data_IF_183092398204
#
_entry.id   IF_183092398204
#
_cell.length_a   1.000
_cell.length_b   1.000
_cell.length_c   1.000
_cell.angle_alpha   90.00
_cell.angle_beta   90.00
_cell.angle_gamma   90.00
#
_symmetry.space_group_name_H-M   'P 1'
#
loop_
_entity.id
_entity.type
_entity.pdbx_description
1 polymer ?
2 non-polymer ?
3 water ?
#
# COMPACT_ATOMS: atom_id res chain seq x y z
N UNK A 17 -9.26 -20.08 -1.99
CA UNK A 17 -7.87 -19.68 -2.37
C UNK A 17 -7.59 -18.31 -1.77
N UNK A 18 -6.42 -17.77 -2.05
CA UNK A 18 -6.12 -16.48 -1.44
C UNK A 18 -6.60 -15.29 -2.31
N UNK A 19 -6.82 -14.22 -1.61
CA UNK A 19 -7.43 -13.04 -2.17
C UNK A 19 -6.33 -12.11 -2.51
N UNK A 20 -6.53 -11.27 -3.52
CA UNK A 20 -5.49 -10.37 -4.00
C UNK A 20 -5.88 -8.94 -3.68
N UNK A 21 -4.95 -8.19 -3.11
CA UNK A 21 -5.16 -6.78 -2.74
C UNK A 21 -4.14 -5.84 -3.29
N UNK A 22 -4.57 -4.59 -3.51
CA UNK A 22 -3.63 -3.48 -3.69
C UNK A 22 -3.77 -2.53 -2.54
N UNK A 23 -2.64 -1.97 -2.12
CA UNK A 23 -2.67 -0.87 -1.16
C UNK A 23 -1.74 0.20 -1.62
N UNK A 24 -2.29 1.40 -1.85
CA UNK A 24 -1.53 2.56 -2.31
C UNK A 24 -1.44 3.46 -1.12
N UNK A 25 -0.24 3.95 -0.83
CA UNK A 25 -0.06 4.91 0.24
C UNK A 25 0.85 6.06 -0.21
N UNK A 26 0.62 7.28 0.31
CA UNK A 26 1.34 8.47 -0.13
C UNK A 26 2.02 9.08 1.10
N UNK A 27 3.32 9.28 1.03
CA UNK A 27 4.11 9.85 2.09
C UNK A 27 4.30 11.33 1.81
N UNK A 28 4.18 12.10 2.88
CA UNK A 28 4.36 13.52 2.85
C UNK A 28 5.71 13.89 2.25
N UNK A 29 5.71 14.96 1.49
CA UNK A 29 6.94 15.35 0.79
C UNK A 29 8.03 16.01 1.65
N UNK A 30 7.73 16.34 2.91
CA UNK A 30 8.72 16.89 3.82
C UNK A 30 9.43 15.82 4.67
N UNK A 31 9.16 14.57 4.37
CA UNK A 31 9.87 13.45 4.99
C UNK A 31 11.08 13.14 4.10
N UNK A 32 12.29 13.17 4.67
CA UNK A 32 13.50 12.88 3.95
C UNK A 32 13.43 11.56 3.20
N UNK A 33 14.07 11.51 2.04
CA UNK A 33 13.83 10.35 1.18
C UNK A 33 14.24 9.01 1.82
N UNK A 34 15.33 9.00 2.58
CA UNK A 34 15.71 7.76 3.26
C UNK A 34 14.66 7.34 4.30
N UNK A 35 14.03 8.30 5.00
CA UNK A 35 12.97 7.98 5.91
C UNK A 35 11.74 7.47 5.14
N UNK A 36 11.48 8.07 3.97
CA UNK A 36 10.44 7.55 3.09
C UNK A 36 10.70 6.10 2.77
N UNK A 37 11.92 5.76 2.39
CA UNK A 37 12.21 4.38 2.04
C UNK A 37 12.03 3.42 3.24
N UNK A 38 12.43 3.88 4.40
CA UNK A 38 12.18 3.10 5.63
C UNK A 38 10.70 2.88 5.88
N UNK A 39 9.85 3.88 5.64
CA UNK A 39 8.39 3.73 5.84
C UNK A 39 7.87 2.67 4.90
N UNK A 40 8.34 2.70 3.66
CA UNK A 40 7.98 1.62 2.72
C UNK A 40 8.30 0.23 3.29
N UNK A 41 9.49 0.10 3.84
CA UNK A 41 9.95 -1.17 4.43
C UNK A 41 9.06 -1.55 5.62
N UNK A 42 8.59 -0.56 6.38
CA UNK A 42 7.74 -0.85 7.52
C UNK A 42 6.40 -1.37 7.03
N UNK A 43 5.85 -0.74 5.99
CA UNK A 43 4.59 -1.25 5.42
C UNK A 43 4.74 -2.69 4.95
N UNK A 44 5.80 -3.00 4.22
CA UNK A 44 6.04 -4.37 3.76
C UNK A 44 6.02 -5.31 4.94
N UNK A 45 6.74 -4.97 6.01
CA UNK A 45 6.81 -5.84 7.18
C UNK A 45 5.46 -6.00 7.89
N UNK A 46 4.67 -4.94 7.92
CA UNK A 46 3.30 -5.05 8.46
C UNK A 46 2.45 -6.07 7.65
N UNK A 47 2.50 -5.95 6.33
CA UNK A 47 1.82 -6.92 5.46
C UNK A 47 2.36 -8.35 5.69
N UNK A 48 3.68 -8.56 5.71
CA UNK A 48 4.25 -9.87 5.88
C UNK A 48 3.93 -10.53 7.24
N UNK A 49 4.18 -9.79 8.31
CA UNK A 49 4.20 -10.29 9.67
C UNK A 49 2.86 -10.16 10.42
N UNK A 50 2.04 -9.18 10.04
CA UNK A 50 0.76 -8.91 10.77
C UNK A 50 -0.51 -9.27 9.93
N UNK A 51 -0.55 -8.79 8.68
CA UNK A 51 -1.59 -9.18 7.74
C UNK A 51 -1.44 -10.67 7.39
N UNK A 52 -0.19 -11.15 7.46
CA UNK A 52 0.21 -12.48 6.99
C UNK A 52 -0.04 -12.64 5.50
N UNK A 53 0.38 -11.61 4.77
CA UNK A 53 0.22 -11.53 3.34
C UNK A 53 1.54 -11.88 2.66
N UNK A 54 1.45 -12.31 1.41
CA UNK A 54 2.58 -12.54 0.54
C UNK A 54 2.65 -11.41 -0.44
N UNK A 55 3.78 -10.69 -0.46
CA UNK A 55 3.91 -9.55 -1.35
C UNK A 55 4.29 -10.02 -2.77
N UNK A 56 3.53 -9.55 -3.76
CA UNK A 56 3.77 -9.88 -5.18
C UNK A 56 4.57 -8.85 -5.94
N UNK A 57 4.42 -7.60 -5.56
CA UNK A 57 5.02 -6.47 -6.26
C UNK A 57 4.94 -5.21 -5.42
N UNK A 58 6.02 -4.44 -5.43
CA UNK A 58 6.09 -3.12 -4.79
C UNK A 58 6.44 -2.17 -5.94
N UNK A 59 5.55 -1.21 -6.22
CA UNK A 59 5.79 -0.20 -7.26
C UNK A 59 6.07 1.11 -6.56
N UNK A 60 7.30 1.56 -6.60
CA UNK A 60 7.67 2.87 -6.06
C UNK A 60 7.44 3.90 -7.16
N UNK A 61 6.29 4.58 -7.10
CA UNK A 61 5.92 5.54 -8.14
C UNK A 61 6.63 6.89 -8.01
N UNK A 62 7.09 7.19 -6.82
CA UNK A 62 7.86 8.39 -6.57
C UNK A 62 6.93 9.61 -6.41
N UNK A 63 7.55 10.78 -6.45
CA UNK A 63 6.81 12.04 -6.16
C UNK A 63 5.85 12.40 -7.29
N UNK A 64 4.60 12.69 -6.95
CA UNK A 64 3.59 13.12 -7.91
C UNK A 64 2.72 14.27 -7.36
N UNK A 65 2.33 15.21 -8.24
CA UNK A 65 1.49 16.36 -7.83
C UNK A 65 0.05 15.92 -7.70
N UNK A 66 -0.68 16.46 -6.70
CA UNK A 66 -2.13 16.28 -6.56
C UNK A 66 -2.92 17.29 -7.37
N UNK A 67 -4.20 16.99 -7.63
CA UNK A 67 -5.07 17.94 -8.30
C UNK A 67 -5.32 19.19 -7.45
N UNK A 68 -5.48 18.96 -6.14
CA UNK A 68 -5.67 19.99 -5.12
C UNK A 68 -5.02 19.40 -3.85
N UNK A 69 -4.89 20.21 -2.81
CA UNK A 69 -4.09 19.84 -1.63
C UNK A 69 -4.68 18.68 -0.82
N UNK A 70 -3.78 17.88 -0.27
CA UNK A 70 -4.04 16.82 0.67
C UNK A 70 -3.19 17.16 1.90
N UNK A 71 -3.83 17.40 3.05
CA UNK A 71 -3.14 17.68 4.33
C UNK A 71 -2.22 18.85 4.11
N UNK A 72 -2.72 19.81 3.33
CA UNK A 72 -1.95 21.00 3.04
C UNK A 72 -0.68 20.80 2.18
N UNK A 73 -0.46 19.60 1.63
CA UNK A 73 0.60 19.35 0.63
C UNK A 73 0.03 19.32 -0.79
N UNK A 74 0.87 19.67 -1.75
CA UNK A 74 0.48 19.70 -3.15
C UNK A 74 1.05 18.52 -3.96
N UNK A 75 1.88 17.71 -3.32
CA UNK A 75 2.50 16.52 -3.90
C UNK A 75 2.85 15.54 -2.82
N UNK A 76 3.13 14.30 -3.21
CA UNK A 76 3.49 13.28 -2.22
C UNK A 76 4.12 12.10 -2.92
N UNK A 77 4.73 11.21 -2.12
CA UNK A 77 5.55 10.12 -2.69
C UNK A 77 4.67 8.87 -2.68
N UNK A 78 4.35 8.40 -3.88
CA UNK A 78 3.40 7.25 -4.06
C UNK A 78 4.12 5.91 -4.09
N UNK A 79 3.50 4.95 -3.41
CA UNK A 79 3.88 3.56 -3.50
C UNK A 79 2.61 2.74 -3.59
N UNK A 80 2.62 1.68 -4.43
CA UNK A 80 1.52 0.69 -4.40
C UNK A 80 2.12 -0.68 -4.12
N UNK A 81 1.50 -1.47 -3.24
CA UNK A 81 1.98 -2.80 -2.93
C UNK A 81 0.86 -3.75 -3.28
N UNK A 82 1.16 -4.77 -4.06
CA UNK A 82 0.23 -5.82 -4.42
C UNK A 82 0.56 -7.02 -3.60
N UNK A 83 -0.45 -7.55 -2.91
CA UNK A 83 -0.23 -8.70 -2.03
C UNK A 83 -1.42 -9.65 -1.99
N UNK A 84 -1.21 -10.83 -1.44
CA UNK A 84 -2.31 -11.82 -1.33
C UNK A 84 -2.35 -12.29 0.11
N UNK A 85 -3.57 -12.49 0.60
CA UNK A 85 -3.74 -13.02 1.91
C UNK A 85 -5.16 -13.58 1.99
N UNK A 86 -5.51 -14.13 3.15
CA UNK A 86 -6.82 -14.75 3.35
C UNK A 86 -7.94 -13.78 3.68
N UNK A 87 -7.58 -12.52 3.74
CA UNK A 87 -8.51 -11.41 3.98
C UNK A 87 -8.91 -11.23 5.43
N UNK A 88 -8.29 -11.96 6.34
CA UNK A 88 -8.79 -12.00 7.74
C UNK A 88 -8.07 -11.00 8.65
N UNK A 89 -6.91 -10.52 8.23
CA UNK A 89 -6.14 -9.62 9.07
C UNK A 89 -5.80 -8.28 8.41
N UNK A 90 -6.68 -7.82 7.52
CA UNK A 90 -6.40 -6.59 6.81
C UNK A 90 -6.38 -5.40 7.76
N UNK A 91 -7.12 -5.47 8.85
CA UNK A 91 -7.09 -4.35 9.79
C UNK A 91 -5.70 -4.01 10.36
N UNK A 92 -4.78 -4.98 10.34
CA UNK A 92 -3.41 -4.76 10.76
C UNK A 92 -2.76 -3.67 9.92
N UNK A 93 -3.04 -3.69 8.63
CA UNK A 93 -2.48 -2.68 7.74
C UNK A 93 -3.18 -1.36 7.92
N UNK A 94 -4.50 -1.39 7.97
CA UNK A 94 -5.24 -0.17 8.20
C UNK A 94 -4.84 0.53 9.46
N UNK A 95 -4.68 -0.24 10.53
CA UNK A 95 -4.27 0.32 11.83
C UNK A 95 -2.87 0.89 11.83
N UNK A 96 -1.92 0.29 11.11
CA UNK A 96 -0.59 0.93 10.92
C UNK A 96 -0.74 2.30 10.27
N UNK A 97 -1.49 2.35 9.18
CA UNK A 97 -1.69 3.65 8.51
C UNK A 97 -2.32 4.70 9.44
N UNK A 98 -3.34 4.29 10.22
CA UNK A 98 -4.03 5.19 11.11
C UNK A 98 -3.11 5.89 12.12
N UNK A 99 -1.98 5.27 12.46
CA UNK A 99 -1.07 5.82 13.50
C UNK A 99 0.17 6.50 12.97
N UNK A 100 0.27 6.60 11.63
CA UNK A 100 1.44 7.07 10.94
C UNK A 100 1.17 8.32 10.15
N UNK A 101 1.28 9.50 10.78
CA UNK A 101 0.91 10.77 10.13
C UNK A 101 1.75 11.15 8.91
N UNK A 102 2.93 10.60 8.79
CA UNK A 102 3.76 10.81 7.64
C UNK A 102 3.10 10.25 6.37
N UNK A 103 2.25 9.24 6.52
CA UNK A 103 1.44 8.76 5.41
C UNK A 103 0.16 9.63 5.42
N UNK A 104 0.01 10.50 4.40
CA UNK A 104 -1.08 11.47 4.31
C UNK A 104 -2.34 10.98 3.57
N UNK A 105 -2.18 9.89 2.84
CA UNK A 105 -3.33 9.27 2.20
C UNK A 105 -3.03 7.81 1.95
N UNK A 106 -4.05 6.94 2.09
CA UNK A 106 -3.87 5.55 1.64
C UNK A 106 -5.21 5.03 1.15
N UNK A 107 -5.13 3.92 0.45
CA UNK A 107 -6.34 3.24 0.04
C UNK A 107 -6.01 1.78 -0.22
N UNK A 108 -6.90 0.89 0.20
CA UNK A 108 -6.67 -0.50 0.04
C UNK A 108 -7.87 -1.19 -0.57
N UNK A 109 -7.63 -1.93 -1.63
CA UNK A 109 -8.71 -2.54 -2.41
C UNK A 109 -8.45 -3.99 -2.73
N UNK A 110 -9.50 -4.78 -2.61
CA UNK A 110 -9.45 -6.13 -3.16
C UNK A 110 -9.55 -6.12 -4.69
N UNK A 111 -8.60 -6.78 -5.32
CA UNK A 111 -8.51 -6.79 -6.77
C UNK A 111 -9.21 -8.01 -7.34
N UNK A 112 -10.55 -7.97 -7.35
CA UNK A 112 -11.34 -9.02 -7.94
C UNK A 112 -10.95 -9.30 -9.39
N UNK A 113 -10.60 -8.25 -10.14
CA UNK A 113 -10.22 -8.41 -11.53
C UNK A 113 -8.98 -9.32 -11.68
N UNK A 114 -8.02 -9.14 -10.78
CA UNK A 114 -6.80 -9.98 -10.79
C UNK A 114 -7.08 -11.42 -10.37
N UNK A 115 -7.96 -11.61 -9.39
CA UNK A 115 -8.39 -12.98 -9.03
C UNK A 115 -9.05 -13.67 -10.21
N UNK A 116 -9.92 -12.97 -10.92
CA UNK A 116 -10.59 -13.53 -12.09
C UNK A 116 -9.59 -13.91 -13.16
N UNK A 117 -8.62 -13.01 -13.37
CA UNK A 117 -7.57 -13.21 -14.38
C UNK A 117 -6.77 -14.46 -14.10
N UNK A 118 -6.42 -14.67 -12.84
CA UNK A 118 -5.64 -15.83 -12.44
C UNK A 118 -6.41 -17.11 -12.66
N UNK A 119 -7.69 -17.11 -12.27
CA UNK A 119 -8.52 -18.28 -12.54
C UNK A 119 -8.56 -18.60 -14.04
N UNK A 120 -8.65 -17.55 -14.85
CA UNK A 120 -8.62 -17.67 -16.30
C UNK A 120 -7.28 -18.22 -16.78
N UNK A 121 -6.17 -17.69 -16.28
CA UNK A 121 -4.85 -18.20 -16.70
C UNK A 121 -4.71 -19.69 -16.41
N UNK A 122 -5.18 -20.10 -15.24
CA UNK A 122 -5.12 -21.49 -14.82
C UNK A 122 -6.04 -22.37 -15.66
N UNK A 123 -7.16 -21.79 -16.09
CA UNK A 123 -8.07 -22.30 -17.15
C UNK A 123 -9.51 -22.40 -16.66
X LIG B 1 5.57 -4.64 13.30
X LIG B 1 5.21 -5.10 14.61
X LIG B 1 5.77 -5.75 12.25
X LIG B 1 5.45 -7.07 12.74
X LIG C 1 -11.08 -3.18 -9.24
X LIG C 1 -9.69 -3.36 -9.48
X LIG C 1 -11.59 -4.12 -8.12
X LIG C 1 -11.65 -5.50 -8.55
#
# INVERSE_FOLDING_TARGET
>A
MGSDKIHHHHHHMAYVKERIYESMFIIAPNVPEEERENLVERVKKIIEERVKGKIDKVERMGMRKFAYEIKKFNEGDYTVIYFRCDGQNLQELENFYRVTPEIIRWQTFRRFDLEKKERKAQREKAAAEATESSEGGSED
>B hetero
1 EDO C1 O1 C2 O2
>C hetero
1 EDO C1 O1 C2 O2
#
